data_IF_288927000050
#
_entry.id   IF_288927000050
#
_cell.length_a   1.000
_cell.length_b   1.000
_cell.length_c   1.000
_cell.angle_alpha   90.00
_cell.angle_beta   90.00
_cell.angle_gamma   90.00
#
_symmetry.space_group_name_H-M   'P 1'
#
loop_
_entity.id
_entity.type
_entity.pdbx_description
1 polymer ?
#
# COMPACT_ATOMS: atom_id res chain seq x y z
N UNK A 1 17.95 12.31 2.21
CA UNK A 1 16.64 11.96 2.22
C UNK A 1 15.84 12.03 4.00
N UNK A 2 16.20 12.99 3.97
CA UNK A 2 15.63 13.22 6.40
C UNK A 2 14.53 13.96 5.91
N UNK A 3 14.18 14.96 5.16
CA UNK A 3 13.09 16.13 5.27
C UNK A 3 11.83 15.61 5.71
N UNK A 4 11.63 13.90 4.99
CA UNK A 4 10.06 13.49 5.11
C UNK A 4 9.57 12.86 5.92
N UNK A 5 10.25 12.97 7.28
CA UNK A 5 9.92 12.47 8.84
C UNK A 5 8.93 13.59 9.35
N UNK A 6 9.28 14.90 9.26
CA UNK A 6 8.92 15.97 10.21
C UNK A 6 7.21 15.97 9.76
N UNK A 7 6.96 16.33 8.16
CA UNK A 7 5.07 16.61 7.40
C UNK A 7 4.57 15.37 8.05
N UNK A 8 4.92 14.55 8.44
CA UNK A 8 3.67 13.18 8.67
C UNK A 8 3.61 13.60 10.33
N UNK A 9 4.48 14.16 11.13
CA UNK A 9 4.10 14.47 12.60
C UNK A 9 2.92 15.36 12.45
N UNK A 10 3.57 16.87 11.20
CA UNK A 10 2.61 17.88 11.61
C UNK A 10 1.41 17.92 11.07
N UNK A 11 1.09 16.73 10.24
CA UNK A 11 -0.08 16.05 9.68
C UNK A 11 -1.09 15.65 10.69
N UNK A 12 -0.45 14.67 11.53
CA UNK A 12 -1.15 14.39 12.82
C UNK A 12 -1.42 15.05 13.83
N UNK A 13 -0.21 16.29 14.09
CA UNK A 13 -0.38 17.39 14.85
C UNK A 13 -2.12 18.00 14.39
N UNK A 14 -2.09 18.47 13.00
CA UNK A 14 -3.66 19.46 12.73
C UNK A 14 -4.71 18.31 12.76
N UNK A 15 -4.97 16.72 12.43
CA UNK A 15 -5.80 15.99 13.06
C UNK A 15 -6.38 15.87 14.75
N UNK A 16 -4.95 16.67 15.46
CA UNK A 16 -5.41 16.76 17.03
C UNK A 16 -6.15 17.83 16.65
N UNK A 17 -5.25 18.77 16.21
CA UNK A 17 -5.99 20.35 16.53
C UNK A 17 -7.72 20.19 15.86
N UNK A 18 -7.58 19.61 14.79
CA UNK A 18 -9.17 19.55 14.56
C UNK A 18 -10.03 19.25 15.12
N UNK A 19 -9.79 18.30 16.14
CA UNK A 19 -10.37 17.13 16.80
C UNK A 19 -11.04 18.36 17.92
N UNK A 20 -10.07 19.64 18.76
CA UNK A 20 -10.80 20.12 19.19
C UNK A 20 -11.58 20.91 19.10
N UNK A 21 -11.73 21.35 17.74
CA UNK A 21 -13.03 22.10 17.16
C UNK A 21 -14.21 21.11 16.87
N UNK A 22 -14.29 20.34 17.75
CA UNK A 22 -15.41 19.47 17.70
C UNK A 22 -15.84 18.89 16.62
N UNK A 23 -15.18 18.56 15.32
CA UNK A 23 -15.42 17.80 13.96
C UNK A 23 -16.09 16.60 13.95
N UNK A 24 -16.90 16.24 13.39
CA UNK A 24 -17.84 14.85 13.32
C UNK A 24 -16.49 13.95 12.78
N UNK A 25 -16.60 12.62 13.16
CA UNK A 25 -15.71 11.57 13.20
C UNK A 25 -15.51 11.67 11.83
N UNK A 26 -16.53 11.38 10.46
CA UNK A 26 -16.64 11.27 9.53
C UNK A 26 -15.56 12.51 8.88
N UNK A 27 -15.76 13.70 8.84
CA UNK A 27 -14.77 14.78 8.50
C UNK A 27 -13.68 14.71 8.58
N UNK A 28 -13.10 14.21 10.35
CA UNK A 28 -11.68 13.86 10.38
C UNK A 28 -11.12 12.73 9.69
N UNK A 29 -11.85 11.71 9.51
CA UNK A 29 -11.81 10.43 8.20
C UNK A 29 -11.64 11.18 7.24
N UNK A 30 -12.15 11.52 6.31
CA UNK A 30 -12.05 12.40 5.07
C UNK A 30 -11.07 12.83 5.40
N UNK A 31 -10.54 13.81 6.56
CA UNK A 31 -9.46 14.32 6.38
C UNK A 31 -7.84 13.80 6.61
N UNK A 32 -8.37 12.99 6.76
CA UNK A 32 -7.26 11.74 7.22
C UNK A 32 -6.74 11.40 6.04
N UNK A 33 -7.82 10.71 5.22
CA UNK A 33 -7.70 9.65 4.12
C UNK A 33 -6.97 11.26 2.98
N UNK A 34 -7.46 12.19 2.79
CA UNK A 34 -7.59 13.16 1.49
C UNK A 34 -5.79 13.78 2.02
N UNK A 35 -4.95 13.68 3.05
CA UNK A 35 -4.47 14.89 3.42
C UNK A 35 -2.90 14.13 3.91
N UNK A 36 -3.15 12.92 4.83
CA UNK A 36 -2.12 12.23 5.46
C UNK A 36 -1.89 10.99 4.72
N UNK A 37 -2.74 10.08 4.60
CA UNK A 37 -3.37 8.75 3.85
C UNK A 37 -1.91 9.13 2.34
N UNK A 38 -2.38 10.08 1.31
CA UNK A 38 -1.84 10.34 0.14
C UNK A 38 0.05 10.44 0.37
N UNK A 39 0.31 10.79 1.64
CA UNK A 39 1.93 10.82 1.68
C UNK A 39 2.55 9.36 2.36
N UNK A 40 1.61 8.88 2.67
CA UNK A 40 2.19 7.26 3.37
C UNK A 40 2.01 6.48 2.56
N UNK A 41 1.32 6.60 1.56
CA UNK A 41 0.63 5.64 0.06
C UNK A 41 2.00 6.50 -1.24
N UNK A 42 2.00 7.28 -1.01
CA UNK A 42 2.75 8.04 -2.34
C UNK A 42 4.27 6.74 -3.11
N UNK A 43 3.67 6.53 -4.13
CA UNK A 43 5.35 5.58 -4.70
C UNK A 43 5.16 4.56 -4.61
N UNK A 44 3.79 3.91 -3.35
CA UNK A 44 3.84 2.41 -2.80
C UNK A 44 4.21 1.64 -3.74
N UNK A 45 3.78 1.30 -5.24
CA UNK A 45 5.06 0.23 -6.37
C UNK A 45 6.13 -0.21 -6.00
N UNK A 46 6.71 1.00 -5.81
CA UNK A 46 8.04 1.25 -5.95
C UNK A 46 9.00 0.44 -4.73
N UNK A 47 8.02 0.69 -3.76
CA UNK A 47 8.98 0.29 -2.06
C UNK A 47 8.32 -0.66 -1.13
N UNK A 48 6.72 -0.88 -1.85
CA UNK A 48 6.26 -1.57 -0.72
C UNK A 48 7.03 -3.18 -0.18
N UNK A 49 6.98 -3.49 -1.35
CA UNK A 49 8.21 -5.24 -0.94
C UNK A 49 9.59 -4.91 -0.58
N UNK A 50 9.79 -3.59 -0.60
CA UNK A 50 11.12 -3.78 0.07
C UNK A 50 11.34 -3.23 1.19
N UNK A 51 10.27 -3.24 2.01
CA UNK A 51 10.26 -2.89 3.63
C UNK A 51 10.10 -3.89 4.41
N UNK A 52 10.95 -3.32 5.03
CA UNK A 52 11.45 -4.67 6.64
C UNK A 52 10.45 -4.63 7.70
N UNK A 53 10.01 -5.43 8.47
CA UNK A 53 9.09 -5.60 9.46
C UNK A 53 8.98 -4.45 10.23
N UNK A 54 10.08 -3.69 11.07
CA UNK A 54 10.18 -2.58 11.64
C UNK A 54 9.54 -1.35 10.51
N UNK A 55 9.93 -1.25 9.40
CA UNK A 55 9.30 -0.12 8.49
C UNK A 55 7.94 -0.39 8.51
N UNK A 56 7.09 -1.41 8.24
CA UNK A 56 6.03 -1.37 7.81
C UNK A 56 5.40 -0.96 9.26
N UNK A 57 5.75 -1.85 10.10
CA UNK A 57 5.16 -1.10 11.65
C UNK A 57 5.20 -0.32 12.04
N UNK A 58 6.01 0.78 11.81
CA UNK A 58 5.89 2.43 11.87
C UNK A 58 5.34 3.12 10.89
N UNK A 59 4.91 2.79 9.87
CA UNK A 59 3.70 2.93 9.02
C UNK A 59 2.51 2.56 9.59
N UNK A 60 2.14 1.57 10.33
CA UNK A 60 1.03 1.11 10.57
C UNK A 60 0.68 2.03 12.25
N UNK A 61 1.75 1.99 12.82
CA UNK A 61 1.76 3.05 13.92
C UNK A 61 1.44 4.43 13.86
N UNK A 62 1.57 4.92 12.27
CA UNK A 62 1.11 6.26 12.21
C UNK A 62 -0.64 6.44 11.99
N UNK A 63 -1.02 5.26 10.94
CA UNK A 63 -2.76 4.95 11.44
C UNK A 63 -3.21 4.60 12.34
N UNK A 64 -2.33 3.79 13.86
CA UNK A 64 -2.95 3.38 14.58
C UNK A 64 -3.43 4.73 16.01
N UNK A 65 -2.63 5.48 15.13
CA UNK A 65 -2.56 7.12 16.14
C UNK A 65 -3.08 8.17 15.32
N UNK A 66 -3.62 8.03 14.31
CA UNK A 66 -5.10 8.70 13.73
C UNK A 66 -5.73 8.35 14.07
N UNK A 67 -6.37 6.87 14.03
CA UNK A 67 -7.47 6.17 14.54
C UNK A 67 -7.86 6.76 16.11
N UNK A 68 -6.72 6.78 16.79
CA UNK A 68 -6.54 6.73 18.49
C UNK A 68 -7.04 8.71 18.31
N UNK A 69 -6.58 9.35 17.78
CA UNK A 69 -6.80 10.51 17.84
C UNK A 69 -7.98 10.91 16.86
N UNK A 70 -8.87 10.44 15.96
CA UNK A 70 -10.33 10.63 15.87
C UNK A 70 -11.36 9.78 16.65
N UNK A 71 -10.94 8.66 16.83
CA UNK A 71 -12.27 7.75 17.96
C UNK A 71 -11.94 8.78 19.33
N UNK A 72 -10.55 9.49 20.09
CA UNK A 72 -10.72 9.60 21.38
C UNK A 72 -10.88 8.70 22.23
N UNK A 73 -12.23 9.58 23.21
CA UNK A 73 -12.41 8.31 24.16
C UNK A 73 -13.24 6.51 23.79
N UNK A 74 -13.65 7.04 22.43
CA UNK A 74 -14.28 5.71 21.90
C UNK A 74 -13.21 4.79 21.29
N UNK A 75 -12.17 5.23 21.79
CA UNK A 75 -11.36 3.93 21.14
C UNK A 75 -11.15 3.10 21.72
N UNK A 76 -11.69 1.72 21.46
CA UNK A 76 -11.30 0.41 21.96
C UNK A 76 -10.79 -0.75 21.20
N UNK A 77 -9.74 -0.22 20.64
CA UNK A 77 -8.67 -1.13 20.01
C UNK A 77 -8.75 -0.73 18.59
N UNK A 78 -7.74 -1.37 17.84
CA UNK A 78 -7.27 -0.86 16.53
C UNK A 78 -7.83 -1.65 15.78
N UNK A 79 -8.83 -2.97 15.51
CA UNK A 79 -9.38 -3.81 14.58
C UNK A 79 -10.71 -3.19 14.62
N UNK A 80 -11.41 -2.79 15.82
CA UNK A 80 -12.82 -2.18 16.06
C UNK A 80 -12.50 -0.53 15.57
N UNK A 81 -11.26 -0.02 15.53
CA UNK A 81 -11.23 1.36 14.98
C UNK A 81 -11.27 1.18 13.76
N UNK A 82 -10.70 0.43 12.54
CA UNK A 82 -10.51 -0.10 11.57
C UNK A 82 -12.01 -0.19 10.71
N UNK A 83 -12.90 -1.04 11.60
CA UNK A 83 -13.83 -1.35 11.14
C UNK A 83 -15.25 0.22 11.76
N UNK A 84 -14.86 0.47 12.58
CA UNK A 84 -16.06 1.72 12.99
C UNK A 84 -15.54 3.07 12.16
N UNK A 85 -13.97 2.91 11.63
CA UNK A 85 -14.02 4.09 10.77
C UNK A 85 -13.77 4.08 8.74
N UNK A 86 -14.51 2.57 9.02
CA UNK A 86 -14.89 2.14 7.60
C UNK A 86 -13.02 1.95 6.93
N UNK A 87 -11.94 1.87 7.79
CA UNK A 87 -10.53 2.04 7.16
C UNK A 87 -9.83 0.26 6.93
N UNK A 88 -9.34 0.37 6.01
CA UNK A 88 -8.13 -0.69 6.03
C UNK A 88 -7.16 -1.07 6.55
N UNK A 89 -6.20 -1.86 6.78
CA UNK A 89 -5.01 -1.42 8.02
C UNK A 89 -3.71 -1.08 6.53
N UNK A 90 -3.01 -0.22 6.75
CA UNK A 90 -2.37 0.19 5.99
C UNK A 90 -1.54 -0.52 4.74
N UNK A 91 -1.28 -1.99 5.15
CA UNK A 91 -0.29 -3.03 4.64
C UNK A 91 -1.29 -4.03 3.68
N UNK A 92 -2.89 -3.71 3.87
CA UNK A 92 -3.70 -4.57 2.54
C UNK A 92 -4.02 -3.03 1.47
N UNK A 93 -4.14 -1.74 2.15
CA UNK A 93 -4.32 -0.86 0.92
C UNK A 93 -2.67 -0.51 0.50
N UNK A 94 -1.79 -0.33 0.90
CA UNK A 94 -0.53 -0.87 -0.27
C UNK A 94 -0.64 -1.41 -1.05
N UNK A 95 -0.96 -3.14 -0.63
CA UNK A 95 -0.80 -4.29 -1.64
C UNK A 95 -1.65 -3.83 -2.60
N UNK A 96 -3.15 -3.26 -2.65
CA UNK A 96 -4.36 -3.16 -3.08
C UNK A 96 -3.32 -2.26 -4.67
N UNK A 97 -3.06 -1.24 -3.86
CA UNK A 97 -2.26 -0.23 -4.79
C UNK A 97 -1.36 -0.67 -5.60
N UNK A 98 -1.02 -1.64 -5.38
CA UNK A 98 0.33 -2.10 -6.19
C UNK A 98 -0.48 -3.18 -7.18
N UNK A 99 -1.25 -3.61 -6.94
CA UNK A 99 -2.31 -4.72 -7.62
C UNK A 99 -2.33 -3.77 -8.89
N UNK A 100 -3.53 -2.37 -8.68
CA UNK A 100 -3.83 -1.74 -9.09
C UNK A 100 -2.84 -0.99 -10.08
N UNK A 101 -1.98 -0.75 -9.51
CA UNK A 101 -0.79 0.02 -10.01
C UNK A 101 -0.17 -1.24 -11.59
N UNK A 102 0.13 -2.62 -11.08
CA UNK A 102 0.24 -3.41 -11.82
C UNK A 102 -0.66 -3.97 -13.09
N UNK A 103 -1.86 -4.09 -12.79
CA UNK A 103 -3.20 -4.08 -13.68
C UNK A 103 -3.03 -2.68 -14.62
N UNK A 104 -3.16 -1.50 -14.16
CA UNK A 104 -2.92 -0.43 -15.25
C UNK A 104 -1.70 -0.88 -16.33
N UNK A 105 -0.50 -1.30 -15.15
CA UNK A 105 0.66 -1.70 -16.52
C UNK A 105 0.42 -2.31 -17.50
N UNK A 106 -0.53 -3.09 -17.40
CA UNK A 106 -0.65 -4.52 -18.53
C UNK A 106 -1.50 -3.87 -19.85
N UNK A 107 -2.31 -3.15 -19.35
CA UNK A 107 -3.36 -2.09 -20.23
C UNK A 107 -2.65 -0.71 -20.96
N UNK A 108 -1.24 -0.41 -20.39
CA UNK A 108 -0.57 0.63 -20.62
C UNK A 108 0.49 0.26 -21.75
N UNK A 109 1.29 1.35 -22.69
CA UNK A 109 2.52 1.35 -23.34
C UNK A 109 3.48 1.16 -22.36
N UNK A 110 3.54 1.17 -21.25
CA UNK A 110 4.32 0.53 -20.47
C UNK A 110 4.74 -1.02 -20.02
N UNK A 111 3.64 -2.02 -21.42
CA UNK A 111 3.38 -3.40 -20.87
C UNK A 111 5.05 -4.35 -21.04
N UNK A 112 6.12 -3.59 -21.54
CA UNK A 112 7.13 -4.19 -21.85
C UNK A 112 7.63 -4.22 -20.82
N UNK A 113 8.04 -3.40 -19.51
CA UNK A 113 8.66 -2.80 -18.29
C UNK A 113 8.09 -4.35 -17.28
N UNK A 114 6.48 -4.71 -18.12
CA UNK A 114 6.48 -6.89 -17.28
C UNK A 114 6.93 -7.75 -17.95
N UNK A 115 7.52 -8.65 -17.66
CA UNK A 115 7.66 -9.70 -18.37
C UNK A 115 6.65 -10.19 -19.30
N UNK A 116 6.78 -10.94 -20.21
CA UNK A 116 6.16 -11.31 -20.90
C UNK A 116 5.16 -12.81 -20.49
N UNK A 117 4.30 -13.10 -20.49
CA UNK A 117 3.58 -14.45 -20.70
C UNK A 117 4.40 -15.23 -21.42
N UNK A 118 4.17 -16.52 -20.17
CA UNK A 118 4.94 -18.24 -20.49
C UNK A 118 4.52 -18.46 -21.73
N UNK A 119 3.45 -18.15 -22.50
CA UNK A 119 3.26 -18.71 -23.71
C UNK A 119 3.90 -18.44 -24.45
N UNK A 120 4.56 -17.06 -24.80
CA UNK A 120 5.23 -16.09 -25.63
C UNK A 120 6.96 -16.31 -25.46
N UNK A 121 6.79 -17.54 -24.07
CA UNK A 121 8.32 -17.72 -23.86
C UNK A 121 9.21 -19.09 -24.54
N UNK A 122 7.74 -20.05 -23.93
CA UNK A 122 7.96 -21.57 -24.45
C UNK A 122 7.53 -22.04 -25.61
N UNK A 123 6.58 -21.33 -26.14
CA UNK A 123 5.18 -21.91 -26.97
C UNK A 123 4.27 -22.77 -26.99
N UNK A 124 4.60 -23.16 -25.37
CA UNK A 124 3.47 -24.20 -24.96
C UNK A 124 2.53 -23.77 -24.25
N UNK A 125 1.10 -24.03 -24.57
CA UNK A 125 0.20 -23.82 -23.73
C UNK A 125 0.08 -25.09 -22.82
N UNK A 126 -0.29 -24.61 -21.51
CA UNK A 126 -0.09 -25.32 -19.95
C UNK A 126 -0.87 -24.85 -19.34
N UNK A 127 -1.31 -24.94 -18.52
CA UNK A 127 -2.28 -24.73 -16.92
C UNK A 127 -2.00 -23.03 -16.74
N UNK A 128 -0.73 -22.96 -16.79
CA UNK A 128 -0.10 -21.73 -15.98
C UNK A 128 0.00 -20.60 -17.54
N UNK A 129 0.12 -20.86 -18.52
CA UNK A 129 0.66 -20.34 -19.42
C UNK A 129 -0.02 -19.01 -19.82
N UNK A 130 -0.80 -18.33 -19.65
CA UNK A 130 -1.62 -17.36 -19.14
C UNK A 130 -0.54 -16.46 -18.24
N UNK A 131 -0.02 -16.89 -17.46
CA UNK A 131 0.49 -15.79 -16.21
C UNK A 131 1.63 -15.28 -16.88
N UNK A 132 2.33 -14.12 -16.27
CA UNK A 132 3.59 -13.84 -16.63
C UNK A 132 4.63 -14.77 -16.20
N UNK A 133 6.02 -14.68 -16.74
CA UNK A 133 6.96 -15.12 -16.34
C UNK A 133 7.82 -14.38 -15.16
N UNK A 134 7.91 -14.96 -13.93
CA UNK A 134 8.80 -14.41 -12.89
C UNK A 134 10.31 -14.17 -13.27
N UNK A 135 10.81 -13.25 -12.98
CA UNK A 135 12.25 -13.15 -13.18
C UNK A 135 12.70 -13.86 -12.03
N UNK A 136 13.63 -14.51 -12.15
CA UNK A 136 14.72 -15.34 -11.63
C UNK A 136 15.64 -14.42 -10.73
N UNK A 137 15.38 -14.44 -9.53
CA UNK A 137 16.18 -13.72 -8.32
C UNK A 137 16.93 -14.53 -7.72
N UNK A 138 18.64 -13.83 -7.57
CA UNK A 138 19.72 -13.98 -6.96
C UNK A 138 19.47 -13.40 -5.60
N UNK A 139 18.66 -12.62 -5.27
CA UNK A 139 19.29 -11.60 -4.07
C UNK A 139 17.96 -11.50 -3.75
N UNK A 140 17.34 -11.62 -1.94
CA UNK A 140 16.26 -10.81 -1.52
C UNK A 140 15.73 -10.07 -1.98
N UNK A 141 17.27 -8.96 -2.39
CA UNK A 141 16.90 -7.20 -2.57
C UNK A 141 16.18 -7.51 -4.41
N UNK A 142 16.66 -7.62 -5.13
CA UNK A 142 16.27 -8.26 -5.92
C UNK A 142 14.75 -8.55 -6.51
N UNK A 143 14.47 -10.00 -5.76
CA UNK A 143 13.29 -10.75 -5.34
C UNK A 143 11.88 -9.87 -5.31
N UNK A 144 12.60 -8.69 -4.20
CA UNK A 144 11.76 -7.81 -3.09
C UNK A 144 11.81 -6.34 -3.83
N UNK A 145 12.26 -6.44 -5.12
CA UNK A 145 12.25 -4.52 -5.78
C UNK A 145 10.79 -4.88 -7.25
N UNK A 146 10.45 -4.01 -7.12
CA UNK A 146 9.21 -3.75 -7.82
C UNK A 146 8.89 -5.08 -8.55
N UNK A 147 9.33 -4.73 -10.01
CA UNK A 147 9.39 -6.05 -11.16
C UNK A 147 8.84 -7.58 -10.59
N UNK A 148 9.76 -8.05 -10.16
CA UNK A 148 10.03 -9.21 -9.70
C UNK A 148 8.52 -9.00 -8.58
N UNK A 149 8.45 -8.38 -7.92
CA UNK A 149 7.04 -8.77 -6.92
C UNK A 149 5.44 -7.87 -7.32
N UNK A 150 5.64 -7.16 -8.34
CA UNK A 150 4.11 -7.04 -9.30
C UNK A 150 3.74 -7.94 -9.95
N UNK A 151 4.71 -8.82 -10.76
CA UNK A 151 4.64 -10.28 -11.77
C UNK A 151 4.08 -11.21 -10.64
N UNK A 152 4.48 -11.37 -9.37
CA UNK A 152 3.99 -12.24 -8.43
C UNK A 152 2.97 -11.89 -8.32
N UNK A 153 2.27 -10.53 -7.74
CA UNK A 153 1.37 -10.18 -7.22
C UNK A 153 -0.36 -10.24 -8.40
N UNK A 154 0.19 -10.05 -9.19
CA UNK A 154 -0.78 -10.44 -10.76
C UNK A 154 -0.98 -12.06 -10.85
N UNK A 155 0.31 -13.04 -10.90
CA UNK A 155 0.13 -13.94 -10.81
C UNK A 155 -0.82 -14.56 -9.79
N UNK A 156 -1.19 -14.01 -8.52
CA UNK A 156 -1.48 -14.95 -7.54
C UNK A 156 -2.73 -14.26 -7.61
N UNK A 157 -3.33 -13.25 -8.36
CA UNK A 157 -4.97 -12.90 -8.13
C UNK A 157 -5.43 -12.97 -9.31
N UNK A 158 -4.56 -13.43 -10.66
CA UNK A 158 -4.77 -14.00 -12.39
C UNK A 158 -5.45 -15.28 -12.11
N UNK A 159 -5.03 -16.32 -10.83
CA UNK A 159 -5.43 -17.74 -10.45
C UNK A 159 -6.92 -18.20 -10.63
#
# INVERSE_FOLDING_TARGET
MAAKAGTSFFKLFLLKRLKKFNLPQGDLVAIYIGYVRPILECAVPVWNSGLTKHQSYLLERLQKRACRTIMGSSYNGYSHALEHLGLSTLATRREQLCLKFARSLLDSEFRDWLPPPRTQITGRVTRNSHLLNCPKARTNRYLNSSIPYLTRLINQYDQ
#
